data_IF_950315600688
#
_entry.id   IF_950315600688
#
_cell.length_a   1.000
_cell.length_b   1.000
_cell.length_c   1.000
_cell.angle_alpha   90.00
_cell.angle_beta   90.00
_cell.angle_gamma   90.00
#
_symmetry.space_group_name_H-M   'P 1'
#
loop_
_entity.id
_entity.type
_entity.pdbx_description
1 polymer ?
#
# COMPACT_ATOMS: atom_id res chain seq x y z
N UNK A 1 -3.25 8.61 -1.89
CA UNK A 1 -2.94 8.23 -0.70
C UNK A 1 -3.50 7.31 -0.11
N UNK A 2 -2.80 6.13 0.31
CA UNK A 2 -3.02 4.90 1.32
C UNK A 2 -2.86 5.12 2.60
N UNK A 3 -3.98 5.19 3.31
CA UNK A 3 -3.87 4.74 4.84
C UNK A 3 -4.25 3.72 5.49
N UNK A 4 -3.61 3.34 6.43
CA UNK A 4 -4.18 2.09 7.46
C UNK A 4 -4.70 2.46 8.19
N UNK A 5 -5.31 2.17 9.06
CA UNK A 5 -6.59 2.59 9.94
C UNK A 5 -6.53 1.57 10.59
N UNK A 6 -6.83 1.75 12.02
CA UNK A 6 -7.08 0.76 13.00
C UNK A 6 -8.04 1.15 14.50
N UNK A 7 -8.57 0.33 15.11
CA UNK A 7 -9.87 0.30 16.12
C UNK A 7 -9.60 -0.16 17.09
N UNK A 8 -9.31 0.70 18.06
CA UNK A 8 -8.37 -0.40 19.81
C UNK A 8 -9.92 -1.30 20.15
N UNK A 9 -9.78 -2.60 20.84
CA UNK A 9 -10.61 -2.97 21.70
C UNK A 9 -11.08 -1.56 22.90
N UNK A 10 -12.75 -1.92 22.46
CA UNK A 10 -13.46 -0.60 23.29
C UNK A 10 -13.61 0.69 22.72
N UNK A 11 -12.43 0.88 21.35
CA UNK A 11 -13.14 2.03 20.74
C UNK A 11 -13.99 1.86 20.02
N UNK A 12 -14.96 3.24 19.27
CA UNK A 12 -15.06 3.10 18.07
C UNK A 12 -14.98 4.15 17.20
N UNK A 13 -13.88 4.82 17.16
CA UNK A 13 -13.18 5.60 16.13
C UNK A 13 -11.63 4.98 15.76
N UNK A 14 -11.88 4.79 14.70
CA UNK A 14 -10.62 4.44 13.73
C UNK A 14 -9.75 5.49 13.53
N UNK A 15 -8.01 5.02 14.18
CA UNK A 15 -7.19 6.15 13.60
C UNK A 15 -6.06 5.71 12.73
N UNK A 16 -5.59 6.32 11.89
CA UNK A 16 -4.32 6.38 11.00
C UNK A 16 -3.61 5.38 11.88
N UNK A 17 -2.78 4.53 11.31
CA UNK A 17 -1.51 3.90 11.83
C UNK A 17 -0.50 4.04 10.89
N UNK A 18 -0.55 4.01 9.84
CA UNK A 18 0.60 4.31 8.44
C UNK A 18 -0.14 5.04 7.61
N UNK A 19 0.27 5.78 6.63
CA UNK A 19 0.02 6.19 5.50
C UNK A 19 0.90 6.23 4.49
N UNK A 20 0.63 6.44 3.30
CA UNK A 20 1.43 5.81 1.94
C UNK A 20 1.08 7.22 1.05
N UNK A 21 1.63 7.76 0.27
CA UNK A 21 1.48 8.56 -0.48
C UNK A 21 2.71 8.77 -1.96
N UNK A 22 1.91 9.36 -2.56
CA UNK A 22 2.70 8.85 -3.94
C UNK A 22 2.33 10.65 -4.55
N UNK A 23 3.77 11.30 -5.17
CA UNK A 23 3.94 12.25 -5.78
C UNK A 23 4.10 11.65 -7.25
N UNK A 24 3.60 11.96 -8.34
CA UNK A 24 3.98 11.61 -9.56
C UNK A 24 4.94 12.78 -9.89
N UNK A 25 5.90 12.11 -10.82
CA UNK A 25 7.23 13.40 -11.26
C UNK A 25 6.83 14.16 -12.86
N UNK A 26 5.60 13.97 -13.34
CA UNK A 26 5.50 14.35 -14.62
C UNK A 26 6.26 13.99 -15.46
N UNK A 27 6.48 12.77 -15.64
CA UNK A 27 7.22 12.31 -16.85
C UNK A 27 7.08 10.88 -16.69
N UNK A 28 6.94 10.11 -18.02
CA UNK A 28 6.50 8.96 -18.67
C UNK A 28 5.43 8.86 -19.11
N UNK A 29 4.97 7.27 -19.27
CA UNK A 29 3.50 6.83 -20.12
C UNK A 29 2.42 7.34 -18.65
N UNK A 30 1.20 7.20 -18.98
CA UNK A 30 0.20 7.43 -18.26
C UNK A 30 -0.17 6.78 -17.20
N UNK A 31 1.24 5.50 -16.74
CA UNK A 31 0.81 4.82 -15.53
C UNK A 31 1.68 5.70 -14.59
N UNK A 32 2.56 6.36 -14.66
CA UNK A 32 3.46 7.59 -14.19
C UNK A 32 4.22 6.67 -13.22
N UNK A 33 5.89 7.65 -13.14
CA UNK A 33 6.68 7.06 -12.16
C UNK A 33 6.77 8.43 -10.89
N UNK A 34 7.50 8.17 -9.72
CA UNK A 34 7.61 9.12 -8.81
C UNK A 34 7.91 9.29 -7.83
N UNK A 35 7.66 9.60 -6.26
CA UNK A 35 7.68 9.62 -4.93
C UNK A 35 6.94 8.79 -4.29
N UNK A 36 7.21 7.66 -3.97
CA UNK A 36 5.92 7.32 -3.05
C UNK A 36 7.25 7.36 -1.34
N UNK A 37 6.55 7.93 -0.36
CA UNK A 37 6.98 8.19 1.15
C UNK A 37 6.01 7.08 2.06
N UNK A 38 6.03 6.51 2.77
CA UNK A 38 5.69 5.67 3.76
C UNK A 38 6.43 6.42 5.20
N UNK A 39 4.92 6.61 5.68
CA UNK A 39 4.84 7.05 7.48
C UNK A 39 3.96 5.87 8.47
N UNK A 40 4.52 5.98 9.44
CA UNK A 40 3.97 5.80 10.37
C UNK A 40 3.67 6.48 11.07
N UNK A 41 2.13 6.82 12.08
CA UNK A 41 1.92 7.25 12.44
C UNK A 41 1.16 7.25 13.76
N UNK A 42 1.76 7.67 14.99
CA UNK A 42 1.06 8.07 16.31
C UNK A 42 0.56 9.43 16.40
N UNK A 43 -0.85 9.06 16.83
CA UNK A 43 -1.55 10.76 17.42
C UNK A 43 -1.77 11.36 16.14
N UNK A 44 -1.14 12.90 16.50
CA UNK A 44 -0.47 13.49 15.73
C UNK A 44 0.72 13.29 15.08
N UNK A 45 1.24 12.69 15.38
CA UNK A 45 3.04 12.79 14.98
C UNK A 45 3.32 11.74 13.76
N UNK A 46 3.51 11.71 12.52
CA UNK A 46 3.61 11.03 11.57
C UNK A 46 5.61 11.42 11.19
N UNK A 47 5.96 10.08 10.88
CA UNK A 47 7.22 9.75 10.96
C UNK A 47 7.38 8.57 9.79
N UNK A 48 8.38 9.36 8.66
CA UNK A 48 8.55 8.67 7.69
C UNK A 48 9.58 7.41 7.94
N UNK A 49 9.44 6.29 7.37
CA UNK A 49 10.11 4.88 7.76
C UNK A 49 10.91 4.85 6.19
N UNK A 50 10.26 4.74 5.40
CA UNK A 50 10.65 4.27 3.78
C UNK A 50 10.72 5.21 3.17
N UNK A 51 11.31 5.44 1.80
CA UNK A 51 10.37 6.27 0.81
C UNK A 51 11.35 5.54 -0.31
N UNK A 52 10.70 5.61 -1.83
CA UNK A 52 11.04 5.39 -3.10
C UNK A 52 10.95 6.07 -3.87
N UNK A 53 12.10 6.86 -4.69
CA UNK A 53 11.97 7.66 -5.58
C UNK A 53 12.60 7.68 -6.57
N UNK A 54 11.61 7.22 -7.81
CA UNK A 54 11.92 7.27 -8.81
C UNK A 54 11.98 8.22 -10.30
N UNK A 55 13.61 8.19 -10.66
CA UNK A 55 13.71 9.12 -11.61
C UNK A 55 13.75 9.08 -12.82
N UNK A 56 12.98 9.58 -14.00
CA UNK A 56 12.89 9.52 -15.62
C UNK A 56 13.60 10.73 -16.08
N UNK A 57 13.73 9.89 -17.26
CA UNK A 57 14.42 11.22 -18.56
C UNK A 57 15.28 10.03 -19.30
N UNK A 58 16.21 10.94 -20.38
CA UNK A 58 16.80 10.49 -21.50
C UNK A 58 18.09 9.15 -20.49
N UNK A 59 18.71 7.91 -21.13
CA UNK A 59 19.45 7.58 -20.93
C UNK A 59 20.86 8.40 -20.31
N UNK A 60 21.12 9.57 -21.29
CA UNK A 60 22.48 10.35 -20.81
C UNK A 60 22.30 11.09 -19.79
N UNK A 61 20.89 12.03 -19.81
CA UNK A 61 20.80 12.05 -18.61
C UNK A 61 20.54 11.64 -17.33
N UNK A 62 19.94 10.37 -17.24
CA UNK A 62 19.66 9.22 -16.32
C UNK A 62 21.14 9.27 -15.27
N UNK A 63 22.32 8.69 -16.79
CA UNK A 63 23.60 8.25 -16.29
C UNK A 63 24.04 9.13 -15.39
N UNK A 64 23.93 10.61 -15.92
CA UNK A 64 24.43 12.33 -15.49
C UNK A 64 24.09 12.47 -13.87
N UNK A 65 22.85 12.28 -13.81
CA UNK A 65 22.03 12.58 -12.62
C UNK A 65 22.08 11.64 -11.18
N UNK A 66 22.33 9.81 -11.78
CA UNK A 66 22.16 9.04 -11.26
C UNK A 66 23.42 8.35 -10.21
N UNK A 67 23.70 7.92 -9.22
CA UNK A 67 24.88 7.62 -8.76
C UNK A 67 25.43 6.35 -9.64
N UNK A 68 26.71 6.40 -9.77
CA UNK A 68 27.38 5.21 -10.72
C UNK A 68 26.92 3.70 -10.59
N UNK A 69 26.93 3.09 -11.15
CA UNK A 69 25.99 1.69 -11.02
C UNK A 69 24.60 1.86 -10.66
N UNK A 70 24.08 2.89 -10.61
CA UNK A 70 22.28 2.45 -10.82
C UNK A 70 22.15 2.20 -11.85
N UNK A 71 21.25 1.58 -11.78
CA UNK A 71 20.27 0.22 -12.60
C UNK A 71 19.22 1.23 -13.47
N UNK A 72 19.43 1.77 -14.52
CA UNK A 72 18.07 2.17 -15.50
C UNK A 72 17.10 0.65 -15.93
N UNK A 73 16.34 1.42 -16.17
CA UNK A 73 15.37 0.26 -16.69
C UNK A 73 14.55 1.04 -18.07
N UNK A 74 13.87 0.71 -18.64
CA UNK A 74 13.12 0.63 -19.73
C UNK A 74 11.96 -0.24 -19.72
N UNK A 75 10.80 0.88 -19.60
CA UNK A 75 9.31 -0.33 -19.42
C UNK A 75 8.69 -0.04 -20.58
N UNK A 76 7.83 -0.94 -21.00
CA UNK A 76 7.20 -1.03 -21.93
C UNK A 76 6.60 -0.03 -22.96
N UNK A 77 6.13 0.71 -22.78
CA UNK A 77 6.40 2.05 -23.21
C UNK A 77 7.33 3.08 -23.94
N UNK A 78 8.58 2.40 -23.53
CA UNK A 78 10.15 2.96 -24.12
C UNK A 78 10.32 4.15 -22.65
N UNK A 79 9.83 4.22 -21.58
CA UNK A 79 10.09 5.42 -20.46
C UNK A 79 11.13 4.68 -19.91
N UNK A 80 12.52 5.58 -19.96
CA UNK A 80 13.76 5.20 -18.77
C UNK A 80 13.42 5.70 -17.65
N UNK A 81 13.83 4.86 -16.62
CA UNK A 81 14.08 5.08 -15.30
C UNK A 81 14.49 4.15 -14.31
N UNK A 82 14.54 4.90 -12.97
CA UNK A 82 15.93 4.64 -12.49
C UNK A 82 15.11 4.80 -10.77
N UNK A 83 14.78 3.87 -10.17
CA UNK A 83 13.95 4.08 -8.84
C UNK A 83 15.18 3.56 -7.82
N UNK A 84 14.95 4.39 -6.32
CA UNK A 84 15.80 3.99 -4.92
C UNK A 84 15.00 4.09 -4.21
N UNK A 85 15.32 3.15 -3.16
CA UNK A 85 14.44 2.84 -2.06
C UNK A 85 15.36 3.64 -0.91
N UNK A 86 14.93 3.78 0.16
CA UNK A 86 15.60 4.70 1.43
C UNK A 86 15.15 4.33 2.49
N UNK A 87 15.50 3.86 3.63
CA UNK A 87 15.04 3.26 4.81
C UNK A 87 15.31 4.26 5.74
N UNK A 88 14.03 4.63 7.12
CA UNK A 88 14.96 5.84 7.54
C UNK A 88 14.44 4.77 9.38
N UNK A 89 14.94 4.36 10.30
CA UNK A 89 16.58 4.79 9.99
C UNK A 89 16.98 3.97 8.49
N UNK A 90 18.31 4.03 7.76
CA UNK A 90 18.59 3.23 6.97
C UNK A 90 19.28 1.34 6.76
N UNK A 91 19.29 1.10 8.09
CA UNK A 91 19.06 -0.38 8.37
C UNK A 91 18.12 -0.88 8.85
N UNK A 92 16.82 -0.10 8.83
CA UNK A 92 15.56 -0.57 9.50
C UNK A 92 14.73 -1.53 8.27
N UNK A 93 13.77 -1.71 9.47
CA UNK A 93 12.86 -2.91 8.19
C UNK A 93 11.86 -2.69 7.35
N UNK A 94 11.78 -1.51 7.20
CA UNK A 94 10.73 -0.53 6.53
C UNK A 94 9.45 -0.42 7.60
N UNK A 95 8.52 0.17 7.08
CA UNK A 95 7.16 0.37 8.27
C UNK A 95 6.54 -1.26 9.04
N UNK A 96 6.51 -0.95 10.42
CA UNK A 96 6.17 -1.81 11.54
C UNK A 96 5.11 -1.27 11.89
N UNK A 97 3.73 -2.01 12.26
CA UNK A 97 2.68 -1.64 12.76
C UNK A 97 2.87 -2.63 13.84
N UNK A 98 3.07 -2.34 15.36
CA UNK A 98 1.96 -3.29 16.78
C UNK A 98 0.49 -3.14 16.60
N UNK A 99 0.05 -4.41 15.69
CA UNK A 99 -1.58 -4.17 15.89
C UNK A 99 -2.15 -4.56 16.64
N UNK A 100 -1.17 -5.46 17.94
CA UNK A 100 -1.61 -6.32 18.79
C UNK A 100 -2.61 -5.72 19.88
N UNK A 101 -3.11 -4.70 19.65
CA UNK A 101 -4.44 -4.11 20.49
C UNK A 101 -5.45 -3.01 19.86
N UNK A 102 -5.86 -3.54 18.32
CA UNK A 102 -6.55 -3.63 17.17
C UNK A 102 -7.78 -4.88 17.19
N UNK A 103 -8.71 -4.02 17.37
CA UNK A 103 -9.88 -5.01 17.04
C UNK A 103 -10.11 -4.71 15.50
N UNK A 104 -10.00 -4.29 14.94
CA UNK A 104 -10.39 -3.79 13.79
C UNK A 104 -9.21 -3.10 12.65
N UNK A 105 -8.95 -3.32 11.37
CA UNK A 105 -8.02 -2.85 10.59
C UNK A 105 -8.44 -2.52 9.67
N UNK A 106 -8.65 -1.92 8.58
CA UNK A 106 -8.79 -1.53 7.15
C UNK A 106 -7.95 -0.52 6.27
N UNK A 107 -7.86 -0.75 5.52
CA UNK A 107 -6.93 0.19 4.22
C UNK A 107 -8.27 1.11 3.93
N UNK A 108 -7.53 2.13 3.62
CA UNK A 108 -8.22 3.37 2.73
C UNK A 108 -7.59 4.22 1.38
N UNK A 109 -8.12 3.91 0.47
CA UNK A 109 -7.37 4.74 -0.83
C UNK A 109 -7.88 5.87 -1.07
N UNK A 110 -7.47 7.03 -0.89
CA UNK A 110 -7.66 8.44 -1.60
C UNK A 110 -7.30 8.41 -3.11
N UNK A 111 -7.83 8.44 -3.91
CA UNK A 111 -7.86 8.34 -5.20
C UNK A 111 -8.29 9.89 -5.70
N UNK A 112 -8.05 11.32 -5.97
CA UNK A 112 -8.60 12.50 -5.94
C UNK A 112 -9.23 12.65 -7.21
N UNK A 113 -8.75 11.70 -8.44
CA UNK A 113 -9.04 11.61 -10.23
C UNK A 113 -9.93 10.32 -10.18
N UNK A 114 -9.63 9.52 -8.97
CA UNK A 114 -10.63 8.27 -9.17
C UNK A 114 -12.45 8.62 -8.78
N UNK A 115 -12.96 7.32 -9.61
CA UNK A 115 -13.91 7.70 -9.65
C UNK A 115 -14.75 5.39 -8.71
N UNK A 116 -14.35 5.19 -7.76
CA UNK A 116 -15.07 6.27 -6.87
C UNK A 116 -13.75 6.79 -5.88
N UNK A 117 -13.28 8.21 -5.32
CA UNK A 117 -12.24 8.87 -4.71
C UNK A 117 -11.79 8.16 -3.38
N UNK A 118 -12.26 7.66 -3.23
CA UNK A 118 -12.06 7.02 -1.64
C UNK A 118 -12.19 5.20 -1.53
N UNK A 119 -11.75 4.77 -1.89
CA UNK A 119 -11.71 2.80 -1.61
C UNK A 119 -11.06 2.73 -0.44
N UNK A 120 -12.77 1.44 -0.16
CA UNK A 120 -11.80 0.72 1.60
C UNK A 120 -12.13 -0.52 1.37
N UNK A 121 -11.07 -1.03 2.10
CA UNK A 121 -10.77 -2.64 2.33
C UNK A 121 -12.38 -3.03 2.99
N UNK A 122 -12.52 -1.97 3.70
CA UNK A 122 -13.89 -2.40 4.61
C UNK A 122 -15.21 -2.12 4.28
N UNK A 123 -15.34 -1.81 3.04
CA UNK A 123 -16.84 -1.34 2.26
C UNK A 123 -16.70 -2.36 0.94
N UNK A 124 -18.21 -3.11 1.28
CA UNK A 124 -18.40 -4.12 0.14
C UNK A 124 -18.64 -3.41 -0.91
N UNK A 125 -18.60 -2.08 -1.14
CA UNK A 125 -19.10 -1.20 -2.52
C UNK A 125 -17.77 -1.24 -2.93
N UNK A 126 -16.49 -1.01 -2.48
CA UNK A 126 -15.41 -0.59 -3.26
C UNK A 126 -14.25 -1.62 -3.08
N UNK A 127 -14.90 -2.07 -1.97
CA UNK A 127 -13.52 -3.21 -1.58
C UNK A 127 -12.76 -4.20 -2.85
N UNK A 128 -13.73 -4.22 -3.99
CA UNK A 128 -13.32 -5.30 -4.93
C UNK A 128 -12.18 -4.42 -5.83
N UNK A 129 -12.12 -3.26 -5.52
CA UNK A 129 -10.54 -2.80 -6.06
C UNK A 129 -9.39 -2.93 -5.91
N UNK A 130 -9.78 -3.75 -4.66
CA UNK A 130 -8.53 -4.36 -3.48
C UNK A 130 -7.92 -5.97 -4.49
N UNK A 131 -6.94 -6.00 -4.62
CA UNK A 131 -6.26 -7.45 -5.13
C UNK A 131 -5.31 -7.97 -4.22
N UNK A 132 -5.49 -9.36 -3.61
CA UNK A 132 -4.86 -9.76 -2.77
C UNK A 132 -4.85 -11.07 -3.22
N UNK A 133 -2.97 -12.10 -3.23
CA UNK A 133 -3.01 -13.13 -3.30
C UNK A 133 -1.31 -13.19 -3.00
N UNK A 134 -0.89 -14.49 -3.35
CA UNK A 134 0.48 -15.51 -2.80
C UNK A 134 1.46 -14.88 -3.62
N UNK A 135 1.26 -14.85 -4.66
CA UNK A 135 2.62 -14.04 -5.86
C UNK A 135 2.20 -12.92 -6.46
N UNK A 136 2.56 -12.32 -7.26
CA UNK A 136 2.49 -11.24 -7.51
C UNK A 136 1.71 -11.04 -9.68
N UNK A 137 2.10 -12.59 -9.94
CA UNK A 137 1.14 -12.79 -10.68
C UNK A 137 -0.06 -14.02 -10.57
N UNK A 138 -0.58 -13.75 -9.40
CA UNK A 138 -1.62 -14.96 -8.43
C UNK A 138 -2.26 -14.00 -7.30
N UNK A 139 -2.42 -12.73 -7.87
CA UNK A 139 -2.94 -12.02 -7.01
C UNK A 139 -4.60 -11.22 -7.60
N UNK A 140 -5.34 -12.38 -7.15
CA UNK A 140 -7.09 -11.91 -7.23
C UNK A 140 -7.61 -10.51 -7.12
N UNK A 141 -8.70 -10.16 -7.55
CA UNK A 141 -9.66 -9.24 -7.14
C UNK A 141 -10.78 -9.46 -5.97
N UNK A 142 -10.97 -8.79 -5.19
CA UNK A 142 -11.53 -8.96 -4.12
C UNK A 142 -12.88 -8.56 -4.56
N UNK A 143 -13.66 -10.35 -4.72
CA UNK A 143 -15.31 -9.99 -5.06
C UNK A 143 -16.02 -9.52 -4.46
N UNK A 144 -16.88 -8.52 -5.58
CA UNK A 144 -17.87 -7.82 -5.47
C UNK A 144 -18.68 -7.76 -4.17
N UNK A 145 -19.09 -7.00 -3.54
CA UNK A 145 -20.06 -6.99 -2.08
C UNK A 145 -19.39 -7.57 -1.19
N UNK A 146 -17.71 -8.03 -1.38
CA UNK A 146 -17.31 -8.41 0.08
C UNK A 146 -16.26 -7.89 0.83
N UNK A 147 -16.22 -7.32 1.86
CA UNK A 147 -15.24 -6.88 2.98
C UNK A 147 -14.49 -7.57 3.15
N UNK A 148 -12.50 -7.10 3.11
CA UNK A 148 -11.82 -7.43 3.44
C UNK A 148 -11.30 -7.28 5.30
N UNK A 149 -10.77 -8.63 5.70
CA UNK A 149 -10.25 -8.61 6.79
C UNK A 149 -8.88 -8.32 6.76
N UNK A 150 -7.97 -7.74 7.20
CA UNK A 150 -6.64 -7.48 7.28
C UNK A 150 -5.66 -8.68 7.94
N UNK A 151 -6.61 -8.67 8.79
CA UNK A 151 -5.36 -9.70 10.04
C UNK A 151 -5.52 -11.27 9.03
N UNK A 152 -6.47 -11.39 8.36
CA UNK A 152 -6.83 -12.69 7.78
C UNK A 152 -6.07 -12.89 6.32
N UNK A 153 -6.00 -11.49 5.79
CA UNK A 153 -5.46 -11.19 5.10
C UNK A 153 -4.12 -11.44 4.48
N UNK A 154 -3.10 -10.92 5.25
CA UNK A 154 -2.23 -10.94 5.43
C UNK A 154 -1.32 -12.17 5.88
N UNK A 155 -0.62 -12.99 4.94
CA UNK A 155 0.28 -14.38 5.42
C UNK A 155 1.16 -14.12 7.03
N UNK A 156 1.06 -15.21 7.03
CA UNK A 156 2.03 -15.01 8.47
C UNK A 156 3.65 -15.33 7.65
N UNK A 157 4.70 -14.73 8.29
CA UNK A 157 5.69 -15.20 7.76
C UNK A 157 6.00 -15.08 6.58
N UNK A 158 5.10 -14.71 5.79
CA UNK A 158 5.23 -14.98 4.15
C UNK A 158 5.03 -13.73 3.75
N UNK A 159 5.43 -13.24 2.65
CA UNK A 159 5.29 -12.32 1.53
C UNK A 159 4.02 -12.77 0.94
N UNK A 160 2.62 -11.40 1.26
CA UNK A 160 1.52 -11.40 0.75
C UNK A 160 1.61 -10.19 -0.08
N UNK A 161 0.82 -10.53 -1.54
CA UNK A 161 0.92 -9.50 -2.45
C UNK A 161 -0.42 -8.74 -3.06
N UNK A 162 -0.42 -7.97 -2.59
CA UNK A 162 -1.41 -7.00 -2.72
C UNK A 162 -1.58 -5.70 -3.57
N UNK A 163 -2.28 -5.39 -4.11
CA UNK A 163 -2.65 -4.26 -5.28
C UNK A 163 -4.35 -3.32 -4.81
N UNK A 164 -3.99 -2.24 -5.73
CA UNK A 164 -5.23 -1.93 -5.93
C UNK A 164 -5.50 -1.01 -7.58
N UNK A 165 -6.64 -0.85 -8.00
CA UNK A 165 -6.75 -0.25 -9.40
C UNK A 165 -7.88 0.82 -8.53
N UNK A 166 -7.34 1.92 -9.13
CA UNK A 166 -7.95 3.26 -8.93
C UNK A 166 -9.08 3.57 -9.27
N UNK A 167 -10.17 2.90 -10.17
CA UNK A 167 -11.12 3.30 -10.57
C UNK A 167 -11.31 3.11 -12.19
N UNK A 168 -9.88 3.57 -12.98
CA UNK A 168 -10.07 3.75 -14.67
C UNK A 168 -10.51 2.60 -15.13
N UNK A 169 -10.68 1.40 -14.35
CA UNK A 169 -11.27 0.20 -15.04
C UNK A 169 -13.06 -0.28 -14.33
N UNK A 170 -13.45 -0.92 -15.27
CA UNK A 170 -14.65 -1.99 -14.59
C UNK A 170 -14.20 -3.14 -14.12
N UNK A 171 -14.99 -3.74 -13.00
CA UNK A 171 -14.31 -4.66 -12.43
C UNK A 171 -15.84 -5.41 -12.45
N UNK A 172 -15.10 -6.93 -12.77
CA UNK A 172 -14.10 -7.43 -12.19
C UNK A 172 -13.09 -7.16 -13.17
N UNK A 173 -12.18 -6.96 -13.07
CA UNK A 173 -10.43 -6.85 -13.95
C UNK A 173 -8.84 -7.77 -13.32
N UNK A 174 -8.12 -8.18 -14.67
CA UNK A 174 -7.18 -8.40 -14.79
C UNK A 174 -6.07 -7.58 -13.62
N UNK A 175 -4.80 -8.17 -12.54
CA UNK A 175 -4.48 -7.41 -11.76
C UNK A 175 -3.39 -6.18 -12.49
N UNK A 176 -3.05 -6.68 -13.71
CA UNK A 176 -2.52 -6.03 -14.77
C UNK A 176 -2.97 -4.64 -14.88
N UNK A 177 -4.35 -4.30 -14.42
CA UNK A 177 -5.31 -3.58 -14.48
C UNK A 177 -4.49 -2.87 -13.43
N UNK A 178 -4.03 -3.05 -12.16
CA UNK A 178 -4.26 -2.12 -11.29
C UNK A 178 -2.81 -1.37 -11.10
N UNK A 179 -3.18 0.11 -10.71
CA UNK A 179 -2.05 1.21 -10.30
C UNK A 179 -1.00 1.62 -9.50
N UNK A 180 -1.03 0.19 -8.05
CA UNK A 180 -0.66 0.77 -6.73
C UNK A 180 -0.31 -0.88 -6.74
N UNK A 181 0.84 -1.07 -6.25
CA UNK A 181 1.06 -2.86 -5.78
C UNK A 181 1.90 -2.35 -4.76
N UNK A 182 2.02 -3.30 -3.95
CA UNK A 182 2.36 -3.57 -2.46
C UNK A 182 3.32 -4.97 -1.91
N UNK A 183 3.89 -5.43 -1.24
CA UNK A 183 4.31 -6.39 -0.27
C UNK A 183 3.78 -6.31 1.24
N UNK A 184 2.98 -7.08 1.74
CA UNK A 184 2.93 -7.40 3.15
C UNK A 184 3.03 -8.21 3.94
N UNK A 185 3.99 -8.55 4.93
CA UNK A 185 3.92 -9.89 6.01
C UNK A 185 3.52 -9.86 7.22
N UNK A 186 2.80 -10.60 7.68
CA UNK A 186 2.26 -10.54 8.69
C UNK A 186 3.36 -11.39 9.88
N UNK A 187 3.66 -11.20 11.44
CA UNK A 187 4.25 -11.77 12.25
C UNK A 187 3.21 -13.01 12.66
N UNK A 188 3.80 -14.53 12.80
CA UNK A 188 2.91 -15.43 13.23
C UNK A 188 3.04 -15.81 14.59
N UNK A 189 3.17 -14.58 15.68
CA UNK A 189 2.89 -15.04 16.53
C UNK A 189 1.51 -13.96 16.84
N UNK A 190 0.78 -13.32 16.27
CA UNK A 190 -0.63 -12.79 16.27
C UNK A 190 -2.18 -13.82 16.01
N UNK A 191 -2.69 -13.78 17.66
CA UNK A 191 -3.94 -14.53 17.12
C UNK A 191 -4.62 -13.19 17.62
N UNK A 192 -5.17 -13.18 16.79
CA UNK A 192 -6.28 -12.11 16.87
C UNK A 192 -7.53 -12.39 18.64
N UNK A 193 -7.18 -11.67 19.47
CA UNK A 193 -7.61 -12.01 20.55
C UNK A 193 -9.65 -11.93 20.20
N UNK A 194 -10.50 -13.11 20.38
CA UNK A 194 -11.77 -12.72 20.43
C UNK A 194 -12.20 -11.19 21.64
N UNK A 195 -12.72 -10.55 20.77
CA UNK A 195 -13.60 -9.12 21.89
C UNK A 195 -14.33 -9.81 22.62
N UNK A 196 -14.33 -10.80 23.45
CA UNK A 196 -15.72 -11.54 23.99
C UNK A 196 -15.60 -10.94 25.43
N UNK A 197 -14.72 -10.41 25.93
CA UNK A 197 -14.63 -9.58 27.46
C UNK A 197 -14.97 -8.26 27.29
N UNK A 198 -16.35 -7.81 27.19
CA UNK A 198 -17.30 -6.60 27.94
C UNK A 198 -17.18 -6.40 29.08
N UNK A 199 -16.58 -6.01 30.06
CA UNK A 199 -16.59 -5.85 31.64
C UNK A 199 -18.27 -4.30 31.47
N UNK A 200 -18.92 -5.27 31.37
CA UNK A 200 -20.56 -3.84 31.89
C UNK A 200 -20.35 -3.54 33.10
N UNK A 201 -20.66 -2.32 33.50
CA UNK A 201 -20.62 -2.20 35.10
C UNK A 201 -22.72 -1.95 34.91
#
# INVERSE_FOLDING_TARGET
TMTLYGTKFGDTVAKPLMTISYSYNGYGDPKGYGTTTVSTVNGSTSTVVQSQVCTTGTLKSLQKSLPAGSVIQTDQYGTRYSCADTFYPANGAGAVIDVSQMDQLYLEMDVPSGNPKVLKSNDPATSNRLYIGTSATNTPEVATGKTVNIFTAVPCGQPGYQAWEDGGNPVPADVSNADFFYTTTGKCDYNQRPSETVLTQ
#
